data_IF_959429238592
#
_entry.id   IF_959429238592
#
_cell.length_a   1.000
_cell.length_b   1.000
_cell.length_c   1.000
_cell.angle_alpha   90.00
_cell.angle_beta   90.00
_cell.angle_gamma   90.00
#
_symmetry.space_group_name_H-M   'P 1'
#
loop_
_entity.id
_entity.type
_entity.pdbx_description
1 polymer ?
#
# COMPACT_ATOMS: atom_id res chain seq x y z
N UNK A 1 -9.46 -21.34 -5.70
CA UNK A 1 -9.63 -20.37 -4.83
C UNK A 1 -8.78 -19.25 -5.02
N UNK A 2 -8.92 -17.74 -5.64
CA UNK A 2 -7.74 -17.00 -5.89
C UNK A 2 -7.31 -16.49 -4.36
N UNK A 3 -5.95 -16.32 -4.32
CA UNK A 3 -5.45 -15.83 -3.18
C UNK A 3 -4.78 -14.53 -3.34
N UNK A 4 -5.22 -13.71 -2.87
CA UNK A 4 -4.90 -12.49 -2.88
C UNK A 4 -4.17 -11.48 -1.69
N UNK A 5 -2.87 -11.06 -1.74
CA UNK A 5 -2.48 -10.83 -0.87
C UNK A 5 -2.06 -9.15 -0.82
N UNK A 6 -2.56 -8.97 0.55
CA UNK A 6 -2.41 -7.16 0.57
C UNK A 6 -1.25 -6.56 1.46
N UNK A 7 -0.31 -6.07 0.72
CA UNK A 7 1.01 -5.91 1.34
C UNK A 7 0.79 -4.05 1.45
N UNK A 8 0.17 -3.84 2.69
CA UNK A 8 0.83 -2.11 2.93
C UNK A 8 1.56 -2.15 4.08
N UNK A 9 0.59 -0.72 4.37
CA UNK A 9 1.22 0.06 5.61
C UNK A 9 -0.33 -0.01 6.39
N UNK A 10 0.07 1.10 7.07
CA UNK A 10 -1.45 2.04 8.57
C UNK A 10 -2.63 1.86 7.59
N UNK A 11 -2.76 2.10 6.05
CA UNK A 11 -4.06 2.57 5.66
C UNK A 11 -4.54 0.89 4.99
N UNK A 12 -3.36 -0.15 5.12
CA UNK A 12 -3.55 -1.84 4.45
C UNK A 12 -4.79 -2.13 6.44
N UNK A 13 -3.51 -1.87 6.92
CA UNK A 13 -4.00 -2.14 8.70
C UNK A 13 -5.53 -1.81 8.72
N UNK A 14 -5.84 -0.44 8.97
CA UNK A 14 -6.92 0.34 8.85
C UNK A 14 -7.06 1.06 9.92
N UNK A 15 -6.11 1.81 9.98
CA UNK A 15 -5.68 2.94 11.49
C UNK A 15 -7.06 3.72 11.20
N UNK A 16 -7.57 4.26 12.39
CA UNK A 16 -8.33 4.92 12.19
C UNK A 16 -7.95 6.03 12.95
N UNK A 17 -8.23 7.60 12.31
CA UNK A 17 -7.72 8.45 12.45
C UNK A 17 -8.26 9.60 13.26
N UNK A 18 -9.64 9.11 14.10
CA UNK A 18 -10.21 9.48 14.93
C UNK A 18 -9.44 9.27 16.79
N UNK A 19 -9.08 7.97 16.86
CA UNK A 19 -9.09 7.02 18.13
C UNK A 19 -7.49 6.51 17.85
N UNK A 20 -6.56 6.16 16.90
CA UNK A 20 -5.60 5.67 16.67
C UNK A 20 -5.47 4.30 16.62
N UNK A 21 -7.09 3.42 16.88
CA UNK A 21 -6.74 2.33 17.03
C UNK A 21 -7.31 1.50 15.81
N UNK A 22 -7.33 0.38 15.40
CA UNK A 22 -7.70 -0.43 14.27
C UNK A 22 -9.57 -0.56 14.17
N UNK A 23 -9.64 -0.33 12.66
CA UNK A 23 -10.83 -0.49 12.60
C UNK A 23 -11.01 -1.90 12.21
N UNK A 24 -13.02 -2.34 12.56
CA UNK A 24 -13.62 -3.78 12.35
C UNK A 24 -13.02 -4.31 11.38
N UNK A 25 -13.02 -5.69 11.29
CA UNK A 25 -12.83 -6.02 9.83
C UNK A 25 -13.57 -5.21 8.64
N UNK A 26 -14.89 -5.35 8.81
CA UNK A 26 -16.19 -4.97 7.96
C UNK A 26 -15.76 -3.80 7.39
N UNK A 27 -14.78 -2.63 8.01
CA UNK A 27 -14.64 -1.48 7.78
C UNK A 27 -13.63 -1.74 7.06
N UNK A 28 -12.13 -1.95 7.18
CA UNK A 28 -11.03 -2.13 6.43
C UNK A 28 -11.31 -2.54 4.88
N UNK A 29 -10.55 -1.63 4.24
CA UNK A 29 -10.90 -2.05 2.71
C UNK A 29 -10.62 -3.33 2.00
N UNK A 30 -9.51 -3.86 2.90
CA UNK A 30 -9.41 -5.68 2.50
C UNK A 30 -10.48 -6.37 3.11
N UNK A 31 -11.20 -6.08 3.98
CA UNK A 31 -11.61 -7.07 4.84
C UNK A 31 -13.86 -6.55 3.47
N UNK A 32 -13.77 -5.28 3.14
CA UNK A 32 -15.22 -5.12 2.23
C UNK A 32 -14.66 -5.81 1.36
N UNK A 33 -13.30 -5.27 0.90
CA UNK A 33 -13.03 -6.48 -0.41
C UNK A 33 -13.30 -8.19 -0.21
N UNK A 34 -13.03 -8.39 0.63
CA UNK A 34 -13.52 -9.76 0.87
C UNK A 34 -14.87 -10.19 0.83
N UNK A 35 -15.18 -9.32 1.27
CA UNK A 35 -17.09 -9.45 1.53
C UNK A 35 -17.30 -9.07 -0.50
N UNK A 36 -17.00 -8.08 -1.16
CA UNK A 36 -17.44 -8.02 -2.40
C UNK A 36 -16.81 -9.22 -3.24
N UNK A 37 -15.59 -9.49 -3.24
CA UNK A 37 -14.90 -10.91 -4.05
C UNK A 37 -15.77 -12.46 -3.68
N UNK A 38 -16.40 -12.45 -2.18
CA UNK A 38 -16.62 -13.88 -1.97
C UNK A 38 -15.81 -14.92 -1.56
N UNK A 39 -16.63 -15.99 -1.62
CA UNK A 39 -16.08 -17.14 -1.22
C UNK A 39 -14.89 -17.77 -1.99
N UNK A 40 -15.12 -17.63 -3.36
CA UNK A 40 -13.84 -18.01 -4.32
C UNK A 40 -12.53 -17.38 -4.35
N UNK A 41 -12.69 -16.53 -3.66
CA UNK A 41 -11.09 -15.42 -2.97
C UNK A 41 -10.96 -15.44 -1.64
N UNK A 42 -9.45 -15.78 -1.28
CA UNK A 42 -9.24 -15.25 -0.14
C UNK A 42 -7.97 -14.01 0.18
N UNK A 43 -8.59 -12.91 1.17
CA UNK A 43 -8.13 -11.63 1.05
C UNK A 43 -6.96 -12.39 2.31
N UNK A 44 -5.61 -11.73 2.00
CA UNK A 44 -4.79 -11.56 3.59
C UNK A 44 -4.44 -10.60 3.86
N UNK A 45 -4.34 -10.57 4.64
CA UNK A 45 -4.12 -8.37 5.19
C UNK A 45 -2.86 -8.77 5.99
N UNK A 46 -1.69 -7.98 5.18
CA UNK A 46 -0.38 -7.37 5.70
C UNK A 46 -0.21 -6.09 5.93
N UNK A 47 -1.40 -5.33 6.66
CA UNK A 47 -0.97 -4.07 6.94
C UNK A 47 0.14 -4.34 8.40
N UNK A 48 1.25 -2.97 8.02
CA UNK A 48 1.68 -2.83 9.26
C UNK A 48 2.11 -1.07 9.19
N UNK A 49 1.27 -0.66 10.15
CA UNK A 49 1.81 0.30 10.65
C UNK A 49 2.94 1.14 10.63
N UNK A 50 3.21 2.15 9.79
CA UNK A 50 4.81 2.88 9.53
C UNK A 50 5.36 2.46 8.20
N UNK A 51 4.85 0.97 7.75
CA UNK A 51 6.12 0.60 6.52
C UNK A 51 6.09 1.49 5.77
N UNK A 52 7.11 1.07 5.41
CA UNK A 52 8.06 2.04 4.32
C UNK A 52 8.09 0.98 3.09
N UNK A 53 8.98 1.59 1.89
CA UNK A 53 9.14 0.60 1.07
C UNK A 53 10.50 -0.08 1.61
N UNK A 54 11.27 0.59 1.64
CA UNK A 54 12.68 0.11 1.72
C UNK A 54 13.72 0.83 2.92
N UNK A 55 13.54 1.98 3.12
CA UNK A 55 14.09 2.74 3.96
C UNK A 55 14.05 2.46 5.35
N UNK A 56 15.15 2.32 5.98
CA UNK A 56 15.24 1.09 7.50
C UNK A 56 14.77 2.88 8.42
N UNK A 57 14.22 2.65 9.77
CA UNK A 57 14.27 3.45 10.78
C UNK A 57 14.94 2.91 11.69
N UNK A 58 16.37 3.68 11.82
CA UNK A 58 16.93 3.19 13.33
C UNK A 58 16.35 1.93 14.45
N UNK A 59 15.39 3.55 14.67
CA UNK A 59 14.55 3.17 16.08
C UNK A 59 13.39 1.99 15.59
N UNK A 60 13.24 1.55 14.53
CA UNK A 60 12.21 0.62 14.31
C UNK A 60 12.38 0.00 12.36
N UNK A 61 14.15 -0.74 12.77
CA UNK A 61 13.91 -1.45 11.21
C UNK A 61 13.32 -2.41 10.80
N UNK A 62 12.39 -3.20 11.28
CA UNK A 62 11.76 -3.66 11.29
C UNK A 62 10.10 -3.23 10.29
N UNK A 63 10.18 -2.04 10.44
CA UNK A 63 9.36 -1.10 9.18
C UNK A 63 9.50 -1.17 7.75
N UNK A 64 10.75 -1.05 7.76
CA UNK A 64 11.09 -1.68 6.32
C UNK A 64 10.46 -3.11 5.59
N UNK A 65 9.87 -2.80 4.26
CA UNK A 65 8.96 -3.10 3.98
C UNK A 65 9.98 -4.86 3.47
N UNK A 66 11.39 -4.23 2.83
CA UNK A 66 12.02 -5.04 2.07
C UNK A 66 12.28 -5.96 3.17
N UNK A 67 13.01 -5.92 4.49
CA UNK A 67 12.80 -7.12 4.88
C UNK A 67 12.03 -8.27 5.47
N UNK A 68 10.73 -7.94 5.31
CA UNK A 68 9.74 -8.92 5.67
C UNK A 68 8.73 -9.08 4.85
N UNK A 69 9.17 -8.87 3.57
CA UNK A 69 8.35 -8.95 2.00
C UNK A 69 8.91 -10.67 1.70
N UNK A 70 9.99 -11.10 1.75
CA UNK A 70 9.59 -12.70 1.37
C UNK A 70 9.29 -13.73 2.13
N UNK A 71 9.65 -14.02 3.59
CA UNK A 71 8.77 -14.20 4.75
C UNK A 71 7.85 -14.43 4.64
N UNK A 72 7.11 -13.18 4.25
CA UNK A 72 5.42 -12.95 3.96
C UNK A 72 5.10 -14.03 2.58
N UNK A 73 5.78 -13.62 1.45
CA UNK A 73 5.37 -14.24 0.05
C UNK A 73 5.42 -15.98 1.00
N UNK A 74 6.69 -16.13 1.01
CA UNK A 74 6.59 -17.73 1.07
C UNK A 74 6.22 -18.07 2.03
N UNK A 75 5.24 -17.70 3.26
CA UNK A 75 4.28 -17.79 4.34
C UNK A 75 3.02 -18.43 3.29
N UNK A 76 2.38 -17.37 2.66
CA UNK A 76 1.45 -17.02 1.97
C UNK A 76 0.92 -18.13 0.47
N UNK A 77 2.24 -18.53 -0.47
CA UNK A 77 2.24 -19.29 -1.41
C UNK A 77 0.82 -20.15 -1.04
N UNK A 78 0.26 -20.43 -2.15
CA UNK A 78 0.41 -19.84 -3.86
C UNK A 78 -0.66 -18.85 -3.78
N UNK A 79 0.13 -17.21 -4.14
CA UNK A 79 -0.54 -16.05 -4.10
C UNK A 79 -0.60 -16.04 -5.83
N UNK A 80 -2.01 -15.46 -6.26
CA UNK A 80 -2.56 -14.99 -7.70
C UNK A 80 -2.45 -13.47 -7.80
N UNK A 81 -2.76 -12.82 -6.77
CA UNK A 81 -2.63 -11.28 -7.00
C UNK A 81 -1.78 -11.21 -5.34
N UNK A 82 -0.90 -10.02 -5.65
CA UNK A 82 0.02 -8.72 -4.97
C UNK A 82 -0.55 -7.70 -5.00
N UNK A 83 -1.59 -6.55 -3.91
CA UNK A 83 -1.58 -5.43 -4.08
C UNK A 83 -0.78 -4.64 -3.31
N UNK A 84 0.20 -4.10 -3.60
CA UNK A 84 1.37 -3.05 -2.97
C UNK A 84 0.08 -1.51 -2.74
N UNK A 85 0.38 -1.83 -2.06
CA UNK A 85 0.24 0.03 -0.99
C UNK A 85 1.03 0.49 0.03
N UNK A 86 2.03 1.23 -0.84
CA UNK A 86 3.22 1.66 0.34
C UNK A 86 3.97 2.78 -0.55
N UNK A 87 4.31 3.66 -0.10
CA UNK A 87 5.25 5.17 0.30
C UNK A 87 4.77 5.99 0.49
N UNK A 88 3.74 6.20 1.49
CA UNK A 88 3.47 7.15 2.08
C UNK A 88 4.26 7.48 3.28
N UNK A 89 4.77 6.53 4.06
CA UNK A 89 5.79 6.63 5.57
C UNK A 89 7.04 7.09 4.87
N UNK A 90 7.23 6.63 3.39
CA UNK A 90 8.87 7.05 2.74
C UNK A 90 8.94 8.74 2.71
N UNK A 91 7.95 8.88 2.73
CA UNK A 91 7.83 11.14 2.26
C UNK A 91 8.12 11.79 4.15
N UNK A 92 8.25 10.80 5.23
CA UNK A 92 8.61 11.67 6.15
C UNK A 92 9.69 11.97 6.39
N UNK A 93 10.06 13.14 6.94
CA UNK A 93 11.53 14.12 6.40
C UNK A 93 12.54 13.22 7.44
N UNK A 94 12.51 12.28 7.90
CA UNK A 94 14.01 11.65 8.57
C UNK A 94 14.87 10.51 7.26
N UNK A 95 13.83 10.65 6.22
CA UNK A 95 14.28 9.84 5.29
C UNK A 95 14.91 10.46 4.11
N UNK A 96 14.59 12.09 4.16
CA UNK A 96 14.62 12.99 2.97
C UNK A 96 14.73 12.34 1.35
N UNK A 97 13.51 11.42 1.80
CA UNK A 97 13.65 10.59 0.08
C UNK A 97 12.68 11.56 -0.93
N UNK A 98 13.40 11.41 -2.24
CA UNK A 98 12.69 11.76 -3.44
C UNK A 98 11.66 10.72 -3.95
N UNK A 99 10.62 11.65 -4.39
CA UNK A 99 9.40 10.80 -5.01
C UNK A 99 9.78 9.00 -5.86
N UNK A 100 11.43 9.66 -6.72
CA UNK A 100 11.95 8.74 -7.24
C UNK A 100 12.73 8.00 -6.62
N UNK A 101 13.19 8.21 -5.59
CA UNK A 101 13.80 7.32 -4.75
C UNK A 101 12.96 6.41 -3.69
N UNK A 102 11.81 6.81 -3.77
CA UNK A 102 10.67 6.24 -3.18
C UNK A 102 9.95 5.06 -4.29
N UNK A 103 10.20 5.51 -5.09
CA UNK A 103 9.83 4.61 -6.19
C UNK A 103 10.38 3.63 -6.81
N UNK A 104 11.86 4.01 -6.59
CA UNK A 104 12.65 2.82 -6.61
C UNK A 104 12.99 1.45 -5.30
N UNK A 105 12.40 2.02 -4.33
CA UNK A 105 11.99 0.95 -3.15
C UNK A 105 11.05 0.15 -3.50
N UNK A 106 9.80 1.04 -3.91
CA UNK A 106 8.82 0.07 -4.35
C UNK A 106 9.25 -0.89 -5.72
N UNK A 107 9.87 -0.28 -6.51
CA UNK A 107 10.45 -1.35 -7.67
C UNK A 107 11.26 -2.40 -7.40
N UNK A 108 12.10 -2.16 -6.58
CA UNK A 108 12.85 -3.50 -6.00
C UNK A 108 11.95 -4.11 -5.29
N UNK A 109 11.03 -3.93 -4.66
CA UNK A 109 9.59 -4.66 -3.80
C UNK A 109 9.28 -5.67 -5.53
N UNK A 110 8.38 -5.01 -6.19
CA UNK A 110 7.86 -5.79 -6.89
C UNK A 110 8.78 -6.77 -7.98
N UNK A 111 9.60 -6.49 -8.26
CA UNK A 111 10.81 -7.13 -8.86
C UNK A 111 11.30 -8.68 -7.61
N UNK A 112 10.98 -8.25 -6.46
CA UNK A 112 11.02 -9.57 -5.31
C UNK A 112 10.18 -10.37 -5.38
N UNK A 113 8.73 -9.52 -5.80
CA UNK A 113 7.62 -9.94 -5.81
C UNK A 113 7.63 -11.36 -6.68
N UNK A 114 7.85 -10.80 -8.31
CA UNK A 114 7.88 -11.54 -9.34
C UNK A 114 8.76 -12.83 -9.08
N UNK A 115 10.19 -12.42 -9.12
CA UNK A 115 11.28 -13.29 -8.92
C UNK A 115 11.22 -14.56 -7.99
N UNK A 116 10.63 -13.67 -6.74
CA UNK A 116 10.49 -14.85 -5.43
C UNK A 116 9.56 -15.90 -6.02
N UNK A 117 8.16 -15.33 -6.10
CA UNK A 117 7.27 -16.48 -5.96
C UNK A 117 7.42 -16.87 -7.52
N UNK A 118 7.75 -16.48 -8.88
CA UNK A 118 8.16 -17.39 -9.79
C UNK A 118 8.83 -18.76 -9.70
N UNK A 119 10.18 -18.62 -8.68
CA UNK A 119 11.18 -19.37 -7.94
C UNK A 119 10.18 -20.06 -7.37
N UNK A 120 9.33 -19.89 -6.23
CA UNK A 120 8.75 -20.38 -4.96
C UNK A 120 7.60 -21.57 -5.19
N UNK A 121 6.79 -20.73 -6.33
CA UNK A 121 5.40 -21.28 -6.80
C UNK A 121 5.48 -21.75 -7.99
N UNK A 122 6.29 -21.00 -8.73
CA UNK A 122 6.24 -21.64 -10.28
C UNK A 122 5.99 -20.40 -10.99
N UNK A 123 4.76 -19.43 -10.78
CA UNK A 123 4.62 -18.90 -11.27
C UNK A 123 4.36 -17.17 -10.88
N UNK A 124 4.19 -15.85 -11.39
CA UNK A 124 4.11 -14.93 -10.81
C UNK A 124 2.87 -14.50 -10.55
N UNK A 125 2.55 -13.89 -9.29
CA UNK A 125 1.20 -13.21 -9.29
C UNK A 125 0.88 -12.03 -9.93
N UNK A 126 -0.27 -11.69 -10.23
CA UNK A 126 -0.49 -10.10 -11.05
C UNK A 126 -0.57 -9.21 -10.04
N UNK A 127 0.36 -8.32 -10.07
CA UNK A 127 0.68 -7.42 -9.30
C UNK A 127 -0.19 -6.07 -9.39
N UNK A 128 -1.12 -5.23 -8.58
CA UNK A 128 -1.55 -4.49 -8.91
C UNK A 128 -0.69 -3.33 -7.65
N UNK A 129 0.18 -2.25 -8.47
CA UNK A 129 1.06 -1.65 -8.01
C UNK A 129 0.20 -0.32 -7.94
N UNK A 130 -0.19 0.08 -6.26
CA UNK A 130 -1.33 1.07 -5.66
C UNK A 130 -0.07 2.18 -5.39
N UNK A 131 -0.12 3.53 -6.24
CA UNK A 131 0.08 4.57 -5.74
C UNK A 131 -0.54 4.79 -4.44
N UNK A 132 -0.42 5.47 -3.01
CA UNK A 132 -1.08 5.87 -2.33
C UNK A 132 -2.27 7.14 -2.30
N UNK A 133 -3.16 7.29 -1.70
CA UNK A 133 -3.85 9.20 -1.54
C UNK A 133 -2.34 9.99 -1.00
N UNK A 134 -2.75 11.15 -1.66
CA UNK A 134 -2.29 12.36 -1.65
C UNK A 134 -2.21 12.56 -0.25
N UNK A 135 -1.01 12.88 0.56
CA UNK A 135 -1.18 13.67 1.81
C UNK A 135 -1.54 14.77 1.55
N UNK A 136 -2.79 14.94 2.98
CA UNK A 136 -3.38 15.89 3.34
C UNK A 136 -3.00 17.48 3.41
N UNK A 137 -3.40 18.41 3.15
CA UNK A 137 -2.70 19.68 3.49
C UNK A 137 -2.70 20.27 4.35
N UNK A 138 -3.38 19.94 5.41
CA UNK A 138 -2.76 19.91 7.10
C UNK A 138 -1.85 19.09 7.23
N UNK A 139 -0.87 18.59 6.61
CA UNK A 139 -0.12 17.52 7.27
C UNK A 139 0.98 18.21 8.18
N UNK A 140 1.66 19.50 8.19
CA UNK A 140 2.90 20.17 8.53
C UNK A 140 2.18 20.80 10.25
N UNK A 141 0.62 20.67 10.26
CA UNK A 141 -0.26 21.22 11.55
C UNK A 141 -1.11 19.83 12.26
N UNK A 142 -0.89 19.31 11.72
CA UNK A 142 -1.72 17.58 12.17
C UNK A 142 -0.95 16.59 13.35
N UNK A 143 -1.33 16.31 13.77
CA UNK A 143 -0.63 15.15 14.75
C UNK A 143 0.44 14.79 13.92
N UNK A 144 0.73 14.73 12.89
CA UNK A 144 2.08 13.62 12.57
C UNK A 144 2.94 14.96 11.90
N UNK A 145 3.05 16.40 12.20
CA UNK A 145 3.69 17.18 12.21
C UNK A 145 4.77 17.08 12.50
N UNK A 146 5.21 16.33 13.31
CA UNK A 146 6.63 15.89 13.66
C UNK A 146 7.32 14.96 12.70
N UNK A 147 6.71 14.46 11.95
CA UNK A 147 7.04 13.43 10.86
C UNK A 147 7.38 13.89 9.66
N UNK A 148 6.47 14.46 9.32
CA UNK A 148 6.01 14.93 7.87
C UNK A 148 6.13 16.68 7.92
N UNK A 149 7.04 16.82 6.71
CA UNK A 149 6.83 18.33 6.66
C UNK A 149 5.96 18.66 5.23
N UNK A 150 5.66 19.59 4.67
CA UNK A 150 4.97 20.45 3.69
C UNK A 150 5.28 19.69 2.64
N UNK A 151 6.28 19.62 2.49
CA UNK A 151 6.91 18.91 1.17
C UNK A 151 6.18 17.75 0.87
N UNK A 152 6.18 17.06 1.59
CA UNK A 152 5.13 15.45 1.32
C UNK A 152 4.07 15.95 0.65
N UNK A 153 3.39 17.07 0.82
CA UNK A 153 2.40 16.73 -0.39
C UNK A 153 2.20 16.83 -1.52
N UNK A 154 3.74 17.89 -1.85
CA UNK A 154 4.05 18.04 -2.98
C UNK A 154 4.93 16.74 -3.88
N UNK A 155 5.53 15.94 -2.64
CA UNK A 155 6.23 14.55 -2.91
C UNK A 155 5.15 13.46 -3.18
N UNK A 156 4.04 13.73 -2.44
CA UNK A 156 3.02 12.55 -2.66
C UNK A 156 2.13 12.43 -4.25
N UNK A 157 2.38 13.58 -4.59
CA UNK A 157 0.87 14.09 -5.85
C UNK A 157 2.49 13.28 -7.38
N UNK A 158 3.63 13.45 -7.02
CA UNK A 158 5.01 12.72 -7.90
C UNK A 158 4.62 11.43 -7.95
N UNK A 159 4.51 10.51 -6.89
CA UNK A 159 4.68 8.98 -7.13
C UNK A 159 3.59 8.28 -7.96
N UNK A 160 2.17 8.72 -7.98
CA UNK A 160 1.85 8.20 -9.15
C UNK A 160 2.34 8.22 -10.51
N UNK A 161 3.11 9.43 -10.86
CA UNK A 161 4.13 9.58 -12.27
C UNK A 161 5.02 8.56 -12.55
N UNK A 162 5.67 8.12 -10.92
CA UNK A 162 6.70 6.94 -11.00
C UNK A 162 6.82 5.60 -11.03
N UNK A 163 5.03 6.03 -10.38
CA UNK A 163 4.16 4.13 -10.13
C UNK A 163 4.63 3.60 -11.43
N UNK A 164 3.81 4.63 -12.20
CA UNK A 164 3.17 4.18 -13.54
C UNK A 164 4.15 3.53 -14.60
N UNK A 165 4.95 4.54 -14.00
CA UNK A 165 6.41 4.12 -15.35
C UNK A 165 6.86 2.79 -14.79
N UNK A 166 7.46 1.93 -13.68
CA UNK A 166 7.43 0.72 -13.09
C UNK A 166 6.57 0.18 -13.64
N UNK A 167 5.03 0.22 -12.66
CA UNK A 167 3.74 -0.72 -13.43
C UNK A 167 4.15 -1.27 -15.03
N UNK A 168 4.34 -0.11 -15.69
CA UNK A 168 5.00 -0.53 -17.25
C UNK A 168 6.13 -1.12 -17.48
N UNK A 169 6.98 -1.04 -16.78
CA UNK A 169 8.59 -1.73 -16.82
C UNK A 169 8.52 -2.87 -16.65
N UNK A 170 7.57 -3.40 -15.09
CA UNK A 170 7.64 -4.79 -14.98
C UNK A 170 6.11 -5.68 -15.29
N UNK A 171 5.55 -4.84 -16.00
CA UNK A 171 4.28 -6.24 -16.62
C UNK A 171 3.01 -5.73 -15.49
N UNK A 172 2.91 -4.80 -14.63
CA UNK A 172 1.93 -4.45 -13.61
C UNK A 172 0.81 -3.83 -13.34
N UNK A 173 -0.06 -4.13 -13.00
CA UNK A 173 -1.53 -3.75 -12.77
C UNK A 173 -1.25 -2.23 -12.67
N UNK A 174 -1.20 -0.84 -12.63
CA UNK A 174 -1.35 0.11 -12.28
C UNK A 174 -2.73 0.90 -11.35
N UNK A 175 -2.35 1.30 -10.10
CA UNK A 175 -3.49 1.93 -9.58
C UNK A 175 -3.24 3.23 -8.93
N UNK A 176 -4.01 4.35 -9.29
CA UNK A 176 -3.87 5.54 -8.61
C UNK A 176 -4.68 5.56 -7.42
N UNK A 177 -4.28 5.61 -6.41
CA UNK A 177 -5.86 5.79 -4.91
C UNK A 177 -6.46 7.11 -5.03
N UNK A 178 -4.88 8.31 -5.31
CA UNK A 178 -5.52 9.66 -4.98
C UNK A 178 -7.04 9.82 -6.26
N UNK A 179 -7.08 8.91 -7.40
CA UNK A 179 -7.92 9.40 -8.09
C UNK A 179 -9.38 9.56 -7.99
N UNK A 180 -9.17 8.13 -6.68
CA UNK A 180 -10.67 7.82 -6.38
C UNK A 180 -11.15 7.94 -4.89
N UNK A 181 -9.92 8.28 -4.07
CA UNK A 181 -9.92 8.47 -2.56
C UNK A 181 -8.98 9.61 -1.85
N UNK A 182 -9.28 10.22 -0.89
CA UNK A 182 -8.60 10.93 -0.12
C UNK A 182 -8.24 11.13 1.89
N UNK A 183 -6.85 11.32 1.63
CA UNK A 183 -6.90 10.84 3.75
C UNK A 183 -7.94 12.11 4.27
N UNK A 184 -7.73 11.16 5.65
CA UNK A 184 -8.97 12.03 6.33
C UNK A 184 -8.31 13.53 6.74
N UNK A 185 -9.48 14.40 6.97
CA UNK A 185 -8.86 15.76 7.06
C UNK A 185 -8.87 15.57 8.62
N UNK A 186 -8.94 14.95 9.57
CA UNK A 186 -8.29 15.01 10.63
C UNK A 186 -6.81 14.56 11.43
N UNK A 187 -6.12 14.14 10.07
CA UNK A 187 -4.68 13.55 10.32
C UNK A 187 -4.17 13.86 9.33
N UNK A 188 -4.97 14.30 8.14
CA UNK A 188 -4.25 14.43 6.79
C UNK A 188 -3.21 12.99 6.27
N UNK A 189 -3.63 12.14 6.62
CA UNK A 189 -2.87 10.65 6.15
C UNK A 189 -4.41 9.39 6.05
N UNK A 190 -4.14 9.30 6.97
CA UNK A 190 -5.15 8.01 7.05
C UNK A 190 -6.63 7.69 6.28
N UNK A 191 -7.14 6.93 6.42
CA UNK A 191 -8.52 6.50 5.75
C UNK A 191 -9.78 6.57 6.77
N UNK A 192 -11.03 7.16 5.94
CA UNK A 192 -12.12 7.46 6.48
C UNK A 192 -12.81 6.10 6.45
N UNK A 193 -13.45 5.48 7.01
CA UNK A 193 -14.23 4.63 6.44
C UNK A 193 -14.93 4.62 5.28
N UNK A 194 -15.35 5.68 4.35
CA UNK A 194 -16.14 6.07 3.32
C UNK A 194 -15.37 6.01 2.23
N UNK A 195 -13.54 6.34 2.49
CA UNK A 195 -12.69 6.22 1.31
C UNK A 195 -12.28 4.91 1.63
N UNK A 196 -12.08 3.85 2.82
CA UNK A 196 -11.75 2.03 2.59
C UNK A 196 -13.04 1.40 1.77
N UNK A 197 -14.64 1.80 2.12
CA UNK A 197 -15.32 1.40 1.39
C UNK A 197 -15.00 1.45 -0.27
N UNK A 198 -15.24 2.57 -0.40
CA UNK A 198 -14.27 3.59 -2.02
C UNK A 198 -13.65 2.41 -2.63
N UNK A 199 -12.07 2.94 -2.22
CA UNK A 199 -11.02 1.58 -2.25
C UNK A 199 -11.31 0.13 -2.82
N UNK A 200 -11.99 -0.58 -1.72
CA UNK A 200 -12.47 -1.79 -1.84
C UNK A 200 -13.08 -1.95 -3.52
N UNK A 201 -13.87 -0.63 -3.58
CA UNK A 201 -14.96 -1.23 -4.55
C UNK A 201 -14.43 -0.96 -6.04
N UNK A 202 -13.65 -0.20 -5.95
CA UNK A 202 -12.74 0.31 -7.28
C UNK A 202 -11.07 -1.10 -7.24
N UNK A 203 -10.48 -1.23 -6.38
CA UNK A 203 -9.80 -2.66 -6.67
C UNK A 203 -10.81 -4.39 -6.38
N UNK A 204 -11.94 -4.50 -6.45
CA UNK A 204 -12.64 -5.31 -6.94
C UNK A 204 -12.86 -5.23 -8.18
N UNK A 205 -13.29 -3.97 -8.78
CA UNK A 205 -13.38 -4.14 -10.32
C UNK A 205 -11.83 -4.34 -10.77
N UNK A 206 -10.93 -3.50 -10.65
CA UNK A 206 -9.39 -3.80 -10.93
C UNK A 206 -9.28 -5.13 -11.01
N UNK A 207 -9.78 -6.16 -10.04
CA UNK A 207 -9.31 -7.41 -10.01
C UNK A 207 -9.85 -7.90 -11.15
N UNK A 208 -11.75 -7.74 -11.08
CA UNK A 208 -11.95 -8.61 -12.23
C UNK A 208 -12.13 -8.54 -13.50
N UNK A 209 -11.68 -7.06 -14.06
CA UNK A 209 -11.32 -7.12 -15.08
C UNK A 209 -9.95 -7.80 -15.84
N UNK A 210 -8.72 -8.12 -14.99
CA UNK A 210 -7.51 -8.53 -14.87
C UNK A 210 -7.78 -10.04 -14.35
N UNK A 211 -8.57 -10.47 -14.46
CA UNK A 211 -8.44 -12.35 -13.97
C UNK A 211 -8.52 -12.97 -15.16
#
# INVERSE_FOLDING_TARGET
MTTILCYGDSNTYGYNPVNGLRYPKDVRWTGVLQKLLGEQYAVIEEGCNGRTTVFEDIAEPWKAGLGYLKPCLNTHKPIDFVIMMLGSNDLKRMFHASAKEIADGAEQLVSIIKEFTKEKQGFMPKVILVSPPEIGADIATSEFARSFDEDAIERSKELPVFYEKIAKKYDCIFFNAAKVIESSKVDSLHLMPEAHKKLAEELYKCIMENE
#
